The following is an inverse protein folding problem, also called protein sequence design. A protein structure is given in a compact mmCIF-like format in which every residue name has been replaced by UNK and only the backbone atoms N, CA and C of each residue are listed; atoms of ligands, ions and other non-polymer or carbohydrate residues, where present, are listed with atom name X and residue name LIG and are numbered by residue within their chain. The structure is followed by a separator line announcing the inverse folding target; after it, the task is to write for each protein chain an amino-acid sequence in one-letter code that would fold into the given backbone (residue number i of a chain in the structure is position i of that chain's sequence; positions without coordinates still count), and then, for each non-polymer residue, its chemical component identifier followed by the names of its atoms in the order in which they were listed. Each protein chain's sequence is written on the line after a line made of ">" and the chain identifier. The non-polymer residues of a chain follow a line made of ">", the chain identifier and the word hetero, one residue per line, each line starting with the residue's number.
data_IF_648993307692
#
_entry.id   IF_648993307692
#
_cell.length_a   1.000
_cell.length_b   1.000
_cell.length_c   1.000
_cell.angle_alpha   90.00
_cell.angle_beta   90.00
_cell.angle_gamma   90.00
#
_symmetry.space_group_name_H-M   'P 1'
#
loop_
_entity.id
_entity.type
_entity.pdbx_description
1 polymer ?
#
# COMPACT_ATOMS: atom_id res chain seq x y z
N UNK A 1 -15.13 -25.22 3.51
CA UNK A 1 -15.81 -24.34 4.55
C UNK A 1 -14.64 -23.62 5.60
N UNK A 2 -13.96 -22.54 5.62
CA UNK A 2 -13.56 -21.81 6.55
C UNK A 2 -14.07 -21.92 7.79
N UNK A 3 -13.42 -22.10 8.68
CA UNK A 3 -14.02 -22.41 10.08
C UNK A 3 -13.37 -21.32 10.74
N UNK A 4 -14.78 -20.26 11.20
CA UNK A 4 -14.66 -18.56 12.20
C UNK A 4 -13.98 -19.51 13.38
N UNK A 5 -13.15 -18.58 13.73
CA UNK A 5 -12.59 -18.27 15.45
C UNK A 5 -13.20 -17.65 16.21
N UNK A 6 -13.04 -17.69 17.27
CA UNK A 6 -13.64 -17.06 18.54
C UNK A 6 -12.81 -16.38 19.35
N UNK A 7 -13.06 -14.98 19.47
CA UNK A 7 -11.53 -14.33 20.61
C UNK A 7 -12.67 -13.55 21.45
N UNK A 8 -11.99 -14.04 22.42
CA UNK A 8 -13.15 -13.59 23.88
C UNK A 8 -12.09 -12.58 24.64
N UNK A 9 -12.47 -10.78 24.58
CA UNK A 9 -11.91 -9.90 24.99
C UNK A 9 -12.46 -9.43 26.22
N UNK A 10 -11.52 -8.67 27.05
CA UNK A 10 -12.64 -7.91 27.62
C UNK A 10 -12.12 -6.23 27.05
N UNK A 11 -13.80 -5.61 26.65
CA UNK A 11 -13.82 -4.21 26.67
C UNK A 11 -14.37 -3.22 27.70
N UNK A 12 -13.33 -2.46 27.87
CA UNK A 12 -14.34 -1.10 28.47
C UNK A 12 -15.65 -1.01 28.55
N UNK A 13 -16.58 -0.68 29.48
CA UNK A 13 -18.17 -0.67 28.93
C UNK A 13 -18.01 0.58 28.41
N UNK A 14 -17.75 1.62 28.91
CA UNK A 14 -17.92 2.85 28.12
C UNK A 14 -18.18 2.75 26.57
N UNK A 15 -16.84 1.96 25.58
CA UNK A 15 -15.95 1.35 24.44
C UNK A 15 -17.39 0.48 23.88
N UNK A 16 -18.54 -0.61 25.27
CA UNK A 16 -19.25 -1.08 24.78
C UNK A 16 -20.35 -0.47 24.26
N UNK A 17 -20.76 0.62 25.11
CA UNK A 17 -21.92 1.42 24.61
C UNK A 17 -21.77 2.11 23.30
N UNK A 18 -20.65 2.54 22.64
CA UNK A 18 -19.93 3.32 21.12
C UNK A 18 -20.66 1.77 20.41
N UNK A 19 -20.04 0.58 20.64
CA UNK A 19 -20.38 -0.22 19.69
C UNK A 19 -21.04 -0.60 19.75
N UNK A 20 -22.50 -0.32 20.77
CA UNK A 20 -24.06 -0.85 20.76
C UNK A 20 -24.69 0.53 19.83
N UNK A 21 -24.34 1.67 20.19
CA UNK A 21 -24.75 2.96 19.20
C UNK A 21 -24.94 2.55 17.64
N UNK A 22 -23.35 1.96 17.76
CA UNK A 22 -22.48 2.01 16.24
C UNK A 22 -23.86 0.33 15.19
N UNK A 23 -23.59 -0.50 15.88
CA UNK A 23 -24.62 -1.68 15.49
C UNK A 23 -25.83 -1.25 15.70
N UNK A 24 -26.29 -1.02 16.33
CA UNK A 24 -27.85 -0.53 15.92
C UNK A 24 -28.28 0.20 15.06
N UNK A 25 -27.41 1.37 14.60
CA UNK A 25 -27.30 2.57 13.54
C UNK A 25 -27.33 1.63 12.55
N UNK A 26 -26.71 0.71 12.20
CA UNK A 26 -26.34 -0.14 11.12
C UNK A 26 -27.11 -1.37 10.52
N UNK A 27 -27.63 -1.63 11.92
CA UNK A 27 -28.85 -2.49 11.74
C UNK A 27 -27.48 -3.90 11.61
N UNK A 28 -26.55 -4.44 12.44
CA UNK A 28 -25.21 -5.25 12.73
C UNK A 28 -25.63 -5.68 13.73
N UNK A 29 -24.72 -6.78 14.06
CA UNK A 29 -24.11 -7.62 15.14
C UNK A 29 -23.04 -6.28 15.58
N UNK A 30 -22.78 -6.25 17.31
CA UNK A 30 -21.67 -6.21 18.01
C UNK A 30 -20.80 -7.11 17.47
N UNK A 31 -20.73 -8.74 17.39
CA UNK A 31 -19.50 -9.68 16.98
C UNK A 31 -19.63 -9.26 15.30
N UNK A 32 -20.26 -8.69 14.09
CA UNK A 32 -20.01 -8.36 13.20
C UNK A 32 -19.25 -7.16 13.24
N UNK A 33 -19.37 -6.40 14.13
CA UNK A 33 -18.86 -4.81 14.05
C UNK A 33 -17.09 -5.60 14.42
N UNK A 34 -17.02 -6.23 15.88
CA UNK A 34 -15.78 -6.26 16.18
C UNK A 34 -15.05 -6.88 14.97
N UNK A 35 -15.86 -7.81 14.47
CA UNK A 35 -14.67 -8.84 13.67
C UNK A 35 -14.13 -7.69 12.33
N UNK A 36 -15.32 -6.94 11.41
CA UNK A 36 -15.06 -5.97 10.54
C UNK A 36 -13.91 -4.74 11.36
N UNK A 37 -14.07 -4.60 12.19
CA UNK A 37 -12.66 -3.69 13.06
C UNK A 37 -11.64 -4.00 13.36
N UNK A 38 -11.48 -4.83 13.44
CA UNK A 38 -10.40 -6.10 13.55
C UNK A 38 -10.09 -6.52 12.68
N UNK A 39 -10.77 -6.64 11.35
CA UNK A 39 -9.87 -7.31 10.27
C UNK A 39 -9.74 -5.50 9.31
N UNK A 40 -10.19 -4.93 9.18
CA UNK A 40 -9.47 -3.19 8.91
C UNK A 40 -8.16 -2.78 9.63
N UNK A 41 -8.24 -2.88 10.57
CA UNK A 41 -6.99 -2.61 11.16
C UNK A 41 -6.11 -3.92 10.95
N UNK A 42 -5.43 -4.95 10.95
CA UNK A 42 -5.04 -5.90 10.66
C UNK A 42 -4.13 -5.80 9.51
N UNK A 43 -5.30 -5.71 8.21
CA UNK A 43 -4.79 -5.38 6.75
C UNK A 43 -3.64 -4.42 6.76
N UNK A 44 -4.12 -3.05 7.31
CA UNK A 44 -2.92 -1.96 7.30
C UNK A 44 -1.93 -2.55 8.02
N UNK A 45 -1.96 -2.88 9.29
CA UNK A 45 -0.89 -2.90 10.10
C UNK A 45 0.17 -4.29 9.14
N UNK A 46 -0.41 -5.31 9.09
CA UNK A 46 0.19 -6.21 8.73
C UNK A 46 0.95 -5.94 6.97
N UNK A 47 0.08 -5.04 6.13
CA UNK A 47 0.73 -4.63 4.80
C UNK A 47 1.91 -3.82 5.57
N UNK A 48 1.75 -3.01 6.59
CA UNK A 48 3.23 -2.09 7.21
C UNK A 48 4.27 -2.78 7.14
N UNK A 49 3.92 -4.03 8.50
CA UNK A 49 4.98 -4.66 8.85
C UNK A 49 5.73 -5.59 7.63
N UNK A 50 4.99 -6.11 6.81
CA UNK A 50 5.79 -6.49 5.98
C UNK A 50 6.39 -5.73 4.91
N UNK A 51 6.14 -4.36 4.47
CA UNK A 51 6.78 -3.75 4.03
C UNK A 51 7.98 -3.30 4.78
N UNK A 52 8.02 -3.25 5.79
CA UNK A 52 9.18 -2.65 7.05
C UNK A 52 10.27 -3.71 6.78
N UNK A 53 9.75 -5.22 7.06
CA UNK A 53 11.07 -6.81 6.90
C UNK A 53 11.32 -6.54 5.30
N UNK A 54 10.46 -6.02 4.29
CA UNK A 54 10.87 -6.45 2.89
C UNK A 54 12.74 -5.29 3.16
N UNK A 55 12.35 -4.21 3.86
CA UNK A 55 13.11 -3.12 3.85
C UNK A 55 14.53 -3.53 4.84
N UNK A 56 14.09 -3.89 5.54
CA UNK A 56 15.45 -4.69 6.43
C UNK A 56 16.21 -5.72 6.05
N UNK A 57 15.32 -6.92 5.39
CA UNK A 57 15.92 -7.35 4.41
C UNK A 57 16.92 -7.10 2.98
N UNK A 58 16.01 -6.18 2.39
CA UNK A 58 17.02 -5.40 1.65
C UNK A 58 18.02 -4.92 2.34
N UNK A 59 18.42 -4.31 3.71
CA UNK A 59 19.70 -3.68 4.25
C UNK A 59 20.47 -4.95 4.48
N UNK A 60 19.79 -6.05 5.04
CA UNK A 60 20.59 -7.09 5.15
C UNK A 60 21.24 -7.69 4.24
N UNK A 61 20.82 -7.75 2.65
CA UNK A 61 21.13 -8.21 1.63
C UNK A 61 22.04 -7.44 0.69
N UNK A 62 22.12 -6.03 0.98
CA UNK A 62 22.92 -4.83 0.91
C UNK A 62 21.79 -4.34 -0.76
N UNK A 63 21.13 -4.67 -0.57
CA UNK A 63 20.20 -4.21 -1.37
C UNK A 63 19.15 -2.77 -1.46
N UNK A 64 20.80 -1.92 -0.98
CA UNK A 64 20.19 -0.30 -0.81
C UNK A 64 20.97 0.58 -1.34
N UNK A 65 20.99 1.82 -1.29
CA UNK A 65 21.49 3.09 -1.94
C UNK A 65 22.04 3.62 -1.08
N UNK A 66 23.20 4.28 -0.89
CA UNK A 66 23.85 5.40 -0.07
C UNK A 66 23.17 6.55 -0.90
N UNK A 67 23.00 8.21 -0.29
CA UNK A 67 22.71 9.17 -0.45
C UNK A 67 23.35 9.61 -1.75
N UNK A 68 24.65 9.69 -2.32
CA UNK A 68 25.40 9.58 -3.37
C UNK A 68 24.47 8.47 -4.91
N UNK A 69 24.83 7.91 -4.56
CA UNK A 69 24.32 6.76 -5.08
C UNK A 69 23.25 6.74 -5.79
N UNK A 70 22.35 7.42 -4.80
CA UNK A 70 20.71 7.15 -4.98
C UNK A 70 20.63 8.82 -5.86
N UNK A 71 21.48 9.54 -5.69
CA UNK A 71 21.35 10.65 -6.58
C UNK A 71 21.80 10.75 -8.02
N UNK A 72 23.05 9.68 -7.96
CA UNK A 72 23.43 9.29 -9.14
C UNK A 72 22.18 8.46 -10.21
N UNK A 73 21.28 7.44 -9.37
CA UNK A 73 20.70 6.88 -10.00
C UNK A 73 19.30 7.49 -10.81
N UNK A 74 19.69 8.64 -9.78
CA UNK A 74 18.14 9.29 -9.83
C UNK A 74 17.86 10.34 -11.18
N UNK A 75 19.20 10.85 -11.64
CA UNK A 75 20.07 11.94 -12.46
C UNK A 75 19.96 10.80 -13.63
N UNK A 76 20.41 9.41 -13.69
CA UNK A 76 20.42 8.49 -14.89
C UNK A 76 19.10 8.40 -15.22
N UNK A 77 18.10 7.97 -14.41
CA UNK A 77 16.33 7.87 -14.64
C UNK A 77 15.63 9.01 -15.31
N UNK A 78 16.28 10.36 -14.94
CA UNK A 78 15.55 11.64 -15.71
C UNK A 78 16.51 11.67 -17.09
N UNK A 79 17.82 11.20 -17.30
CA UNK A 79 18.19 10.93 -18.46
C UNK A 79 17.55 10.44 -19.83
N UNK A 80 17.24 9.42 -18.92
CA UNK A 80 16.67 7.97 -19.98
C UNK A 80 14.90 8.35 -20.16
N UNK A 81 14.31 8.84 -19.19
CA UNK A 81 12.83 9.20 -19.47
C UNK A 81 12.85 10.45 -20.67
N UNK A 82 14.03 11.42 -20.37
CA UNK A 82 14.03 12.43 -21.50
C UNK A 82 14.60 11.96 -23.06
N UNK A 83 15.17 11.17 -23.09
CA UNK A 83 15.96 10.60 -24.20
C UNK A 83 14.59 9.72 -25.13
N UNK A 84 13.50 9.10 -24.25
CA UNK A 84 12.44 7.90 -24.82
C UNK A 84 11.72 8.96 -24.92
N UNK A 85 11.11 10.07 -24.28
CA UNK A 85 10.20 11.26 -24.82
C UNK A 85 11.07 12.20 -26.11
N UNK A 86 12.46 12.32 -26.36
CA UNK A 86 12.66 12.91 -27.78
C UNK A 86 12.80 11.58 -29.03
N UNK A 87 12.76 10.58 -28.45
CA UNK A 87 12.50 9.48 -29.89
C UNK A 87 11.13 9.18 -29.81
N UNK A 88 10.57 9.36 -29.46
CA UNK A 88 8.77 9.32 -29.46
C UNK A 88 8.52 10.49 -30.16
N UNK A 89 8.87 11.75 -29.92
CA UNK A 89 8.71 12.92 -30.60
C UNK A 89 9.07 12.79 -32.26
N UNK A 90 10.56 12.51 -32.31
CA UNK A 90 10.77 11.83 -33.57
C UNK A 90 10.54 11.43 -34.09
N UNK A 91 9.93 10.07 -34.29
CA UNK A 91 8.98 9.47 -34.60
C UNK A 91 7.54 9.53 -35.56
N UNK A 92 6.85 10.45 -34.44
CA UNK A 92 5.65 10.86 -34.52
C UNK A 92 5.63 12.00 -35.65
N UNK A 93 6.97 12.77 -35.77
CA UNK A 93 7.19 14.15 -36.53
C UNK A 93 7.62 13.16 -38.03
N UNK A 94 8.39 12.20 -38.02
CA UNK A 94 8.71 11.14 -39.50
C UNK A 94 7.37 10.43 -40.11
N UNK A 95 6.44 10.15 -39.14
CA UNK A 95 5.14 9.80 -39.46
C UNK A 95 4.17 10.46 -40.32
N UNK A 96 4.51 12.20 -39.04
CA UNK A 96 3.20 13.20 -39.93
C UNK A 96 4.00 13.08 -41.72
N UNK A 97 5.56 13.53 -41.20
CA UNK A 97 6.06 13.94 -43.22
C UNK A 97 6.04 12.82 -44.13
N UNK A 98 5.41 11.78 -43.26
CA UNK A 98 5.06 10.88 -44.59
C UNK A 98 3.72 10.71 -45.22
N UNK A 99 3.04 11.25 -44.64
CA UNK A 99 1.66 11.05 -44.83
C UNK A 99 1.14 12.50 -45.23
N UNK A 100 2.15 13.33 -45.50
CA UNK A 100 1.83 14.78 -46.34
C UNK A 100 2.75 14.61 -47.46
#
# INVERSE_FOLDING_TARGET
>A
MSKSQIITARIDPEVMELVDRVAKAQGRSRSWLAARAIEKMLRAEVAMMDFIQEGEDDIAAGRFLTQEQMEEWVANLRSKAKAKIAEQDAKAQQEQDKAA
#
